data_IF_498591240491
#
_entry.id   IF_498591240491
#
_cell.length_a   1.000
_cell.length_b   1.000
_cell.length_c   1.000
_cell.angle_alpha   90.00
_cell.angle_beta   90.00
_cell.angle_gamma   90.00
#
_symmetry.space_group_name_H-M   'P 1'
#
loop_
_entity.id
_entity.type
_entity.pdbx_description
1 polymer ?
#
# COMPACT_ATOMS: atom_id res chain seq x y z
N UNK A 1 2.41 28.93 10.06
CA UNK A 1 2.46 27.47 9.40
C UNK A 1 1.03 27.33 8.89
N UNK A 2 0.57 27.36 7.80
CA UNK A 2 -0.24 27.45 7.04
C UNK A 2 -0.28 25.84 6.95
N UNK A 3 -1.76 25.31 7.96
CA UNK A 3 -1.96 23.78 7.47
C UNK A 3 -2.05 23.33 6.31
N UNK A 4 -1.72 22.24 6.36
CA UNK A 4 -2.05 21.40 5.09
C UNK A 4 -2.93 20.97 4.70
N UNK A 5 -3.77 21.56 4.13
CA UNK A 5 -5.40 21.24 3.63
C UNK A 5 -5.40 19.93 2.32
N UNK A 6 -6.12 19.30 2.46
CA UNK A 6 -6.29 17.96 1.15
C UNK A 6 -7.49 17.90 0.83
N UNK A 7 -8.23 17.66 -0.67
CA UNK A 7 -9.21 18.11 -1.70
C UNK A 7 -9.76 17.01 -2.36
N UNK A 8 -10.63 16.25 -1.32
CA UNK A 8 -11.59 15.31 -2.02
C UNK A 8 -12.54 15.91 -3.60
N UNK A 9 -11.83 15.59 -4.63
CA UNK A 9 -12.10 16.00 -6.18
C UNK A 9 -12.87 14.81 -6.78
N UNK A 10 -13.93 15.78 -7.33
CA UNK A 10 -14.82 14.63 -8.04
C UNK A 10 -14.17 15.36 -9.77
N UNK A 11 -13.74 14.49 -10.65
CA UNK A 11 -13.50 14.21 -11.98
C UNK A 11 -14.98 14.34 -12.48
N UNK A 12 -14.90 15.84 -13.51
CA UNK A 12 -15.94 16.04 -14.47
C UNK A 12 -16.05 15.09 -15.50
N UNK A 13 -15.15 13.93 -15.41
CA UNK A 13 -15.19 13.01 -16.94
C UNK A 13 -15.80 11.70 -16.51
N UNK A 14 -15.04 10.89 -15.31
CA UNK A 14 -15.34 10.08 -15.12
C UNK A 14 -16.16 9.63 -13.13
N UNK A 15 -16.55 11.05 -13.15
CA UNK A 15 -17.42 10.95 -12.41
C UNK A 15 -16.36 10.36 -10.45
N UNK A 16 -15.29 9.76 -10.80
CA UNK A 16 -14.56 9.08 -9.59
C UNK A 16 -13.98 10.42 -8.99
N UNK A 17 -14.30 10.00 -7.63
CA UNK A 17 -13.50 11.03 -6.54
C UNK A 17 -11.68 11.05 -6.39
N UNK A 18 -10.97 11.93 -6.28
CA UNK A 18 -9.71 11.62 -5.87
C UNK A 18 -9.25 12.61 -4.98
N UNK A 19 -7.98 12.21 -4.30
CA UNK A 19 -7.61 13.55 -3.30
C UNK A 19 -6.16 14.20 -4.05
N UNK A 20 -6.40 15.56 -3.82
CA UNK A 20 -5.47 16.71 -4.17
C UNK A 20 -4.80 17.44 -3.83
N UNK A 21 -3.99 18.49 -3.47
CA UNK A 21 -3.81 19.35 -2.74
C UNK A 21 -4.28 20.47 -3.73
N UNK A 22 -4.22 20.48 -4.71
CA UNK A 22 -5.20 21.55 -5.36
C UNK A 22 -6.22 20.99 -6.39
N UNK A 23 -7.11 22.00 -6.90
CA UNK A 23 -7.76 21.68 -7.89
C UNK A 23 -7.46 21.46 -8.86
N UNK A 24 -5.94 21.70 -9.76
CA UNK A 24 -5.62 21.90 -10.67
C UNK A 24 -4.57 20.16 -10.52
N UNK A 25 -4.56 19.69 -11.47
CA UNK A 25 -3.51 18.50 -12.18
C UNK A 25 -4.33 17.53 -13.10
N UNK A 26 -3.61 16.21 -13.15
CA UNK A 26 -4.37 15.17 -13.55
C UNK A 26 -5.75 14.40 -12.31
N UNK A 27 -6.68 13.77 -13.11
CA UNK A 27 -7.35 12.66 -12.80
C UNK A 27 -6.36 11.03 -12.76
N UNK A 28 -6.17 10.78 -11.63
CA UNK A 28 -5.59 9.51 -11.17
C UNK A 28 -6.41 8.37 -11.56
N UNK A 29 -7.70 8.44 -11.87
CA UNK A 29 -8.22 7.62 -12.58
C UNK A 29 -7.91 7.32 -14.30
N UNK A 30 -8.67 8.17 -14.41
CA UNK A 30 -8.74 8.62 -16.06
C UNK A 30 -7.73 9.57 -16.80
N UNK A 31 -6.61 9.87 -16.28
CA UNK A 31 -5.98 10.60 -17.16
C UNK A 31 -6.20 12.08 -17.61
N UNK A 32 -7.72 12.38 -17.43
CA UNK A 32 -8.05 13.78 -17.43
C UNK A 32 -7.51 14.69 -16.63
N UNK A 33 -7.17 16.30 -17.31
CA UNK A 33 -7.42 17.28 -17.15
C UNK A 33 -8.13 17.73 -15.87
N UNK A 34 -7.82 18.56 -14.66
CA UNK A 34 -8.22 19.12 -13.39
C UNK A 34 -7.96 20.84 -14.05
N UNK A 35 -9.14 21.57 -14.52
CA UNK A 35 -8.51 22.46 -14.75
C UNK A 35 -8.78 23.70 -13.53
N UNK A 36 -9.16 23.51 -12.63
CA UNK A 36 -9.06 24.43 -11.17
C UNK A 36 -11.14 24.74 -10.90
N UNK A 37 -11.72 24.03 -11.90
CA UNK A 37 -12.69 24.46 -11.38
C UNK A 37 -14.02 23.07 -11.08
N UNK A 38 -13.04 21.87 -11.00
CA UNK A 38 -13.59 20.51 -10.53
C UNK A 38 -14.02 20.96 -9.58
N UNK A 39 -15.61 20.18 -9.25
CA UNK A 39 -16.36 20.14 -8.16
C UNK A 39 -15.06 19.34 -6.86
N UNK A 40 -15.35 20.50 -5.84
CA UNK A 40 -14.43 19.99 -4.46
C UNK A 40 -15.51 19.36 -3.30
N UNK A 41 -15.83 17.92 -3.06
CA UNK A 41 -16.49 17.17 -2.35
C UNK A 41 -16.16 17.45 -1.08
N UNK A 42 -15.09 17.59 -0.38
CA UNK A 42 -14.85 17.78 1.06
C UNK A 42 -13.18 18.64 0.99
N UNK A 43 -13.12 19.15 1.77
CA UNK A 43 -11.73 19.59 2.49
C UNK A 43 -11.31 18.92 4.08
N UNK A 44 -10.13 18.23 3.45
CA UNK A 44 -9.69 17.09 4.76
C UNK A 44 -8.28 17.82 5.11
N UNK A 45 -8.12 17.91 6.34
CA UNK A 45 -7.24 17.64 7.37
C UNK A 45 -6.22 17.32 7.41
N UNK A 46 -6.41 15.94 7.42
CA UNK A 46 -5.34 14.52 7.46
C UNK A 46 -5.92 13.40 6.51
N UNK A 47 -4.54 13.16 6.31
CA UNK A 47 -4.34 11.89 5.51
C UNK A 47 -5.56 11.09 5.19
N UNK A 48 -5.46 10.70 6.71
CA UNK A 48 -6.53 9.53 7.07
C UNK A 48 -8.08 9.97 6.88
N UNK A 49 -8.71 11.21 7.03
CA UNK A 49 -9.77 11.87 6.79
C UNK A 49 -9.69 11.65 5.18
N UNK A 50 -8.86 12.09 4.57
CA UNK A 50 -8.79 12.14 2.73
C UNK A 50 -9.02 10.82 2.81
N UNK A 51 -8.38 9.50 2.78
CA UNK A 51 -8.89 8.43 2.78
C UNK A 51 -10.25 7.91 2.90
N UNK A 52 -10.71 8.32 3.82
CA UNK A 52 -11.95 7.50 4.20
C UNK A 52 -13.07 8.71 2.95
N UNK A 53 -12.88 9.73 3.24
CA UNK A 53 -13.82 10.59 2.71
C UNK A 53 -13.83 9.98 1.22
N UNK A 54 -12.60 9.77 0.09
CA UNK A 54 -12.26 9.47 -1.07
C UNK A 54 -12.93 8.19 -0.69
N UNK A 55 -12.86 7.21 -0.65
CA UNK A 55 -13.61 5.61 -0.71
C UNK A 55 -15.08 6.08 0.14
N UNK A 56 -15.40 6.77 0.54
CA UNK A 56 -17.06 7.20 0.82
C UNK A 56 -17.69 7.66 -0.21
N UNK A 57 -17.13 8.52 -0.90
CA UNK A 57 -17.21 9.48 -1.90
C UNK A 57 -17.50 8.29 -3.68
N UNK A 58 -16.82 7.01 -3.38
CA UNK A 58 -16.78 6.21 -4.33
C UNK A 58 -17.76 5.41 -4.27
N UNK A 59 -18.50 5.06 -2.91
CA UNK A 59 -19.11 3.43 -2.63
C UNK A 59 -20.21 4.20 -2.66
N UNK A 60 -21.13 2.93 -3.22
CA UNK A 60 -22.57 3.13 -3.82
C UNK A 60 -23.31 3.29 -2.53
N UNK A 61 -24.39 4.03 -2.34
CA UNK A 61 -25.42 4.53 -1.22
C UNK A 61 -25.42 3.17 -0.52
N UNK A 62 -25.83 2.14 -1.06
CA UNK A 62 -26.20 0.33 -0.59
C UNK A 62 -25.23 0.07 0.66
N UNK A 63 -23.95 0.24 0.18
CA UNK A 63 -21.95 -0.30 0.64
C UNK A 63 -21.74 0.46 1.23
N UNK A 64 -22.09 2.02 1.71
CA UNK A 64 -21.59 3.30 2.54
C UNK A 64 -21.43 3.03 4.26
N UNK A 65 -22.59 2.42 4.30
CA UNK A 65 -22.49 2.22 5.94
C UNK A 65 -22.11 1.04 6.68
N UNK A 66 -22.11 0.46 5.94
CA UNK A 66 -21.50 -1.22 6.19
C UNK A 66 -19.80 -1.06 6.11
N UNK A 67 -19.22 0.08 4.82
CA UNK A 67 -17.84 0.79 4.86
C UNK A 67 -17.04 1.74 5.77
N UNK A 68 -18.03 2.25 6.24
CA UNK A 68 -18.16 3.09 7.06
C UNK A 68 -17.66 2.44 8.72
N UNK A 69 -18.55 1.64 9.20
CA UNK A 69 -18.30 0.86 9.93
C UNK A 69 -16.83 -0.05 10.31
N UNK A 70 -16.48 -0.42 9.25
CA UNK A 70 -15.18 -1.64 8.57
C UNK A 70 -14.29 -0.78 9.25
N UNK A 71 -14.55 0.82 8.62
CA UNK A 71 -13.06 1.70 8.43
C UNK A 71 -13.01 2.32 9.89
N UNK A 72 -14.06 2.17 10.67
CA UNK A 72 -14.07 2.81 11.97
C UNK A 72 -14.01 1.93 12.51
N UNK A 73 -13.81 0.57 12.57
CA UNK A 73 -13.62 -0.61 13.34
C UNK A 73 -12.05 -1.17 13.07
N UNK A 74 -11.44 -0.62 12.28
CA UNK A 74 -10.01 -0.64 12.15
C UNK A 74 -9.44 0.14 13.42
N UNK A 75 -9.34 -0.32 14.81
CA UNK A 75 -8.08 0.44 15.53
C UNK A 75 -7.01 0.22 14.82
N UNK A 76 -6.35 1.48 14.70
CA UNK A 76 -4.64 1.31 14.39
C UNK A 76 -4.47 0.05 14.26
N UNK A 77 -3.78 -1.03 13.59
CA UNK A 77 -2.49 -1.62 13.56
C UNK A 77 -1.65 -0.82 14.16
N UNK A 78 -1.18 -1.29 15.40
CA UNK A 78 -0.07 -0.85 16.27
C UNK A 78 0.53 -0.27 15.18
N UNK A 79 1.49 0.29 15.02
CA UNK A 79 3.10 0.50 14.24
C UNK A 79 3.74 -0.16 15.20
N UNK A 80 3.55 -1.58 15.89
CA UNK A 80 4.69 -2.25 15.96
C UNK A 80 5.54 -2.15 14.84
N UNK A 81 7.33 -1.64 15.13
CA UNK A 81 7.87 -1.50 14.06
C UNK A 81 8.01 -2.94 13.39
N UNK A 82 7.28 -3.37 12.73
CA UNK A 82 7.38 -3.70 11.62
C UNK A 82 8.46 -3.44 10.57
N UNK A 83 9.43 -3.84 10.48
CA UNK A 83 10.45 -4.15 9.38
C UNK A 83 9.69 -4.22 8.29
N UNK A 84 9.16 -2.87 7.63
CA UNK A 84 8.33 -3.03 6.50
C UNK A 84 9.00 -4.13 5.13
N UNK A 85 8.25 -4.81 5.00
CA UNK A 85 8.19 -6.53 4.07
C UNK A 85 9.28 -6.44 3.03
N UNK A 86 9.42 -4.87 2.30
CA UNK A 86 10.14 -4.40 1.31
C UNK A 86 11.99 -4.53 1.89
N UNK A 87 11.94 -3.72 3.72
CA UNK A 87 13.07 -3.96 4.07
C UNK A 87 13.58 -5.00 4.72
N UNK A 88 12.55 -6.00 5.09
CA UNK A 88 12.95 -7.12 4.92
C UNK A 88 13.45 -8.16 3.85
N UNK A 89 13.30 -7.87 2.76
CA UNK A 89 13.28 -8.50 1.23
C UNK A 89 14.76 -7.86 0.92
N UNK A 90 15.06 -6.88 1.37
CA UNK A 90 16.24 -6.05 0.92
C UNK A 90 17.48 -6.82 1.80
N UNK A 91 16.99 -6.87 3.27
CA UNK A 91 18.18 -7.58 4.03
C UNK A 91 17.97 -8.93 3.96
N UNK A 92 17.21 -9.73 3.20
CA UNK A 92 17.27 -10.91 2.70
C UNK A 92 18.26 -10.99 1.10
N UNK A 93 17.73 -10.15 0.31
CA UNK A 93 18.80 -9.85 -0.65
C UNK A 93 20.47 -9.87 -0.06
N UNK A 94 21.00 -9.08 0.94
CA UNK A 94 22.13 -9.13 1.50
C UNK A 94 22.53 -10.54 2.17
N UNK A 95 22.40 -11.66 2.05
CA UNK A 95 22.22 -12.65 2.26
C UNK A 95 22.32 -13.94 1.90
N UNK A 96 22.11 -13.36 0.48
CA UNK A 96 21.70 -14.12 -0.65
C UNK A 96 23.15 -15.03 -1.06
N UNK A 97 23.49 -15.91 -1.80
CA UNK A 97 24.83 -16.17 -2.48
C UNK A 97 25.27 -15.33 -3.60
N UNK A 98 26.54 -15.53 -4.32
CA UNK A 98 26.92 -14.80 -5.30
C UNK A 98 25.95 -14.59 -6.92
N UNK A 99 24.98 -15.99 -6.51
CA UNK A 99 24.23 -15.92 -7.79
C UNK A 99 22.77 -15.33 -7.29
N UNK A 100 22.93 -14.79 -6.64
CA UNK A 100 21.11 -14.01 -6.13
C UNK A 100 20.23 -14.74 -4.97
N UNK A 101 21.07 -16.30 -4.94
CA UNK A 101 19.90 -17.57 -4.39
C UNK A 101 20.01 -17.37 -3.11
N UNK A 102 18.90 -17.77 -2.47
CA UNK A 102 18.77 -17.68 -0.87
C UNK A 102 17.54 -19.18 -1.09
N UNK A 103 18.18 -20.28 0.41
CA UNK A 103 17.41 -21.16 0.60
C UNK A 103 16.17 -20.98 2.04
N UNK A 104 15.51 -21.88 2.35
CA UNK A 104 14.51 -21.46 2.94
C UNK A 104 14.89 -21.50 4.98
N UNK A 105 15.98 -22.26 5.17
CA UNK A 105 16.71 -22.42 5.92
C UNK A 105 17.37 -20.83 6.36
N UNK A 106 18.17 -20.67 5.71
CA UNK A 106 18.74 -19.01 5.37
C UNK A 106 17.72 -17.94 5.58
N UNK A 107 16.64 -17.80 5.13
CA UNK A 107 15.28 -16.96 5.46
C UNK A 107 14.68 -17.17 6.69
N UNK A 108 14.79 -18.18 7.25
CA UNK A 108 14.17 -18.95 8.55
C UNK A 108 14.99 -18.19 9.73
N UNK A 109 16.43 -18.64 9.63
CA UNK A 109 17.75 -17.92 10.28
C UNK A 109 17.19 -16.41 10.01
N UNK A 110 17.07 -15.86 9.32
CA UNK A 110 16.92 -14.22 8.99
C UNK A 110 15.77 -13.79 9.79
N UNK A 111 14.44 -14.40 9.81
CA UNK A 111 13.02 -13.69 10.44
C UNK A 111 13.80 -14.03 12.15
N UNK A 112 14.16 -14.64 12.32
CA UNK A 112 14.42 -15.70 14.20
C UNK A 112 15.34 -14.65 14.57
N UNK A 113 16.36 -14.21 13.91
CA UNK A 113 17.49 -12.93 14.18
C UNK A 113 16.87 -11.70 14.45
N UNK A 114 15.98 -11.17 13.52
CA UNK A 114 15.31 -10.02 13.21
C UNK A 114 14.00 -9.76 13.88
N UNK A 115 13.42 -11.02 15.03
CA UNK A 115 12.74 -11.50 16.00
C UNK A 115 11.01 -10.89 15.42
N UNK A 116 11.29 -11.84 13.77
CA UNK A 116 9.88 -11.53 12.87
C UNK A 116 9.07 -13.07 12.82
N UNK A 117 8.30 -12.93 13.84
CA UNK A 117 7.34 -14.21 13.62
C UNK A 117 6.35 -14.50 12.32
N UNK A 118 6.85 -14.92 11.57
CA UNK A 118 6.46 -15.52 10.13
C UNK A 118 6.88 -16.45 9.69
N UNK A 119 5.97 -17.12 8.94
CA UNK A 119 6.74 -18.67 8.33
C UNK A 119 7.49 -18.25 7.29
N UNK A 120 9.13 -19.01 6.82
CA UNK A 120 9.70 -18.44 5.76
C UNK A 120 8.97 -18.87 3.91
N UNK A 121 8.79 -19.93 4.02
CA UNK A 121 7.67 -19.94 3.30
C UNK A 121 6.77 -19.28 2.64
N UNK A 122 5.60 -19.14 3.32
CA UNK A 122 4.57 -17.91 2.96
C UNK A 122 5.14 -16.36 3.16
N UNK A 123 6.68 -15.58 3.65
CA UNK A 123 6.88 -14.81 3.34
C UNK A 123 7.25 -14.95 1.45
N UNK A 124 8.21 -15.96 1.23
CA UNK A 124 9.06 -16.51 -0.22
C UNK A 124 7.83 -16.05 -1.29
N UNK A 125 6.86 -17.05 -1.07
CA UNK A 125 5.88 -17.20 -1.58
C UNK A 125 5.16 -16.02 -2.28
N UNK A 126 4.92 -14.84 -0.88
CA UNK A 126 4.36 -13.60 -1.47
C UNK A 126 5.38 -12.59 -2.36
N UNK A 127 6.90 -12.99 -1.55
CA UNK A 127 8.18 -12.65 -2.76
C UNK A 127 7.92 -13.10 -4.13
N UNK A 128 7.10 -14.15 -4.25
CA UNK A 128 6.64 -14.48 -5.92
C UNK A 128 5.50 -13.99 -6.64
N UNK A 129 4.53 -14.09 -5.66
CA UNK A 129 3.22 -13.10 -6.46
C UNK A 129 3.95 -11.79 -6.66
N UNK A 130 4.20 -10.76 -5.78
CA UNK A 130 4.61 -9.58 -6.34
C UNK A 130 5.92 -9.44 -7.10
N UNK A 131 6.52 -10.71 -7.47
CA UNK A 131 7.31 -10.62 -8.78
C UNK A 131 8.72 -10.19 -8.02
N UNK A 132 9.09 -10.89 -7.03
CA UNK A 132 10.30 -10.17 -6.45
C UNK A 132 11.48 -10.80 -6.89
N UNK A 133 10.90 -12.41 -6.68
CA UNK A 133 11.84 -13.41 -7.12
C UNK A 133 11.38 -14.03 -7.69
N UNK A 134 12.44 -15.52 -7.96
CA UNK A 134 12.12 -16.58 -9.08
C UNK A 134 11.83 -17.57 -8.02
N UNK A 135 11.03 -18.79 -7.65
CA UNK A 135 11.13 -20.10 -7.66
C UNK A 135 12.18 -21.13 -8.33
N UNK A 136 13.34 -21.31 -7.93
CA UNK A 136 14.17 -22.38 -8.57
C UNK A 136 13.55 -23.56 -7.80
N UNK A 137 12.98 -24.26 -6.79
CA UNK A 137 12.61 -25.26 -6.51
C UNK A 137 11.99 -25.19 -4.99
N UNK A 138 11.24 -26.45 -4.72
CA UNK A 138 10.56 -26.41 -3.21
C UNK A 138 11.37 -25.70 -1.87
N UNK A 139 12.73 -25.31 -1.65
CA UNK A 139 13.31 -24.67 -0.55
C UNK A 139 14.11 -23.53 -0.85
N UNK A 140 14.37 -23.30 -2.75
CA UNK A 140 15.01 -22.01 -2.89
C UNK A 140 14.33 -21.21 -4.27
N UNK A 141 14.93 -19.98 -3.84
CA UNK A 141 14.13 -18.54 -4.65
C UNK A 141 15.47 -17.65 -4.92
N UNK A 142 15.40 -17.24 -5.96
CA UNK A 142 16.45 -16.28 -6.59
C UNK A 142 15.64 -15.19 -6.68
N UNK A 143 16.91 -13.75 -6.15
CA UNK A 143 16.43 -12.75 -6.39
C UNK A 143 16.31 -11.77 -8.08
N UNK A 144 15.51 -11.27 -8.61
CA UNK A 144 15.52 -9.97 -9.31
C UNK A 144 16.92 -9.19 -9.18
N UNK A 145 17.95 -8.81 -9.87
CA UNK A 145 18.57 -7.97 -10.63
C UNK A 145 18.04 -6.55 -10.18
#
# INVERSE_FOLDING_TARGET
>A
MSEQSWLVIRCPSCLQCSGHRRQKGRCPHCGSALDGTSEVVKVCTSGGELLTEVALANTPSELRDELRARLSSTVPEEQTASISMRALLRKLRDIADEEGVVDVDSVSNHLRKNEVDAPAEGLMEQAEVEGLVLRLDETRWMFFE
#
